data_IF_824873571041
#
_entry.id   IF_824873571041
#
_cell.length_a   1.000
_cell.length_b   1.000
_cell.length_c   1.000
_cell.angle_alpha   90.00
_cell.angle_beta   90.00
_cell.angle_gamma   90.00
#
_symmetry.space_group_name_H-M   'P 1'
#
loop_
_entity.id
_entity.type
_entity.pdbx_description
1 polymer ?
#
# COMPACT_ATOMS: atom_id res chain seq x y z
N UNK A 1 23.31 51.13 1.11
CA UNK A 1 22.23 51.28 2.34
C UNK A 1 21.45 49.87 2.57
N UNK A 2 21.22 49.15 3.27
CA UNK A 2 20.67 47.52 3.73
C UNK A 2 18.84 47.94 3.27
N UNK A 3 18.23 47.25 2.20
CA UNK A 3 17.25 46.84 1.91
C UNK A 3 16.69 46.44 3.28
N UNK A 4 17.28 45.47 4.33
CA UNK A 4 16.43 44.67 5.43
C UNK A 4 16.56 45.58 6.71
N UNK A 5 15.38 45.40 7.95
CA UNK A 5 15.70 46.29 9.06
C UNK A 5 16.67 45.13 9.83
N UNK A 6 17.16 45.95 10.80
CA UNK A 6 17.78 45.52 11.89
C UNK A 6 17.50 43.98 12.65
N UNK A 7 16.66 44.05 12.69
CA UNK A 7 15.76 42.82 13.30
C UNK A 7 15.71 41.79 12.37
N UNK A 8 15.22 42.08 11.03
CA UNK A 8 15.29 41.03 10.32
C UNK A 8 16.70 40.58 9.99
N UNK A 9 17.27 40.90 10.17
CA UNK A 9 19.05 40.36 9.56
C UNK A 9 19.08 39.93 10.57
N UNK A 10 19.20 40.42 12.32
CA UNK A 10 19.22 39.67 13.27
C UNK A 10 18.78 38.13 13.15
N UNK A 11 17.14 38.25 12.94
CA UNK A 11 16.74 36.75 12.68
C UNK A 11 16.80 36.39 12.12
N UNK A 12 17.15 36.34 10.54
CA UNK A 12 17.95 35.69 9.40
C UNK A 12 18.94 34.90 9.62
N UNK A 13 19.94 35.45 10.43
CA UNK A 13 21.39 35.27 10.85
C UNK A 13 21.28 33.77 11.88
N UNK A 14 20.28 34.09 12.74
CA UNK A 14 20.09 32.92 13.84
C UNK A 14 18.97 32.10 12.95
N UNK A 15 18.12 31.98 12.31
CA UNK A 15 17.64 31.29 11.70
C UNK A 15 18.76 29.98 10.53
N UNK A 16 19.48 30.73 9.86
CA UNK A 16 20.46 30.16 8.96
C UNK A 16 21.37 29.33 10.36
N UNK A 17 21.82 29.74 11.10
CA UNK A 17 22.52 29.38 12.11
C UNK A 17 21.81 27.39 12.39
N UNK A 18 20.36 27.74 12.71
CA UNK A 18 19.24 26.67 13.43
C UNK A 18 19.09 25.96 12.52
N UNK A 19 19.48 26.17 11.30
CA UNK A 19 18.66 25.39 10.15
C UNK A 19 20.60 24.77 9.85
N UNK A 20 21.19 24.78 9.70
CA UNK A 20 22.62 24.66 10.14
C UNK A 20 22.93 23.36 10.62
N UNK A 21 22.16 23.82 12.36
CA UNK A 21 22.67 22.97 13.23
C UNK A 21 21.66 21.82 13.33
N UNK A 22 20.19 22.05 13.11
CA UNK A 22 19.16 21.17 12.85
C UNK A 22 19.43 19.66 11.96
N UNK A 23 19.83 20.64 10.72
CA UNK A 23 20.28 19.36 9.79
C UNK A 23 21.68 18.60 9.96
N UNK A 24 22.52 18.96 10.72
CA UNK A 24 23.91 18.57 11.05
C UNK A 24 23.36 17.26 11.89
N UNK A 25 22.91 17.35 12.98
CA UNK A 25 21.92 17.14 14.35
C UNK A 25 21.21 15.54 13.42
N UNK A 26 20.15 16.05 12.20
CA UNK A 26 19.67 14.78 11.75
C UNK A 26 20.21 13.94 10.96
N UNK A 27 20.95 14.68 9.99
CA UNK A 27 21.59 13.67 9.11
C UNK A 27 23.33 13.21 10.00
N UNK A 28 23.24 12.95 10.97
CA UNK A 28 24.39 12.57 11.87
C UNK A 28 25.32 11.38 11.08
N UNK A 29 26.18 11.16 10.77
CA UNK A 29 27.31 10.39 9.75
C UNK A 29 26.93 10.09 7.84
N UNK A 30 25.76 11.00 7.72
CA UNK A 30 25.49 11.19 6.66
C UNK A 30 26.39 12.61 6.18
N UNK A 31 27.42 12.64 5.53
CA UNK A 31 28.13 13.84 4.72
C UNK A 31 27.17 14.41 4.06
N UNK A 32 27.06 13.39 2.90
CA UNK A 32 26.46 13.70 1.23
C UNK A 32 24.90 14.11 1.76
N UNK A 33 24.27 14.31 2.56
CA UNK A 33 22.77 14.26 2.87
C UNK A 33 23.28 15.94 3.07
N UNK A 34 24.46 15.91 4.31
CA UNK A 34 24.16 17.44 5.10
C UNK A 34 25.10 18.11 4.33
N UNK A 35 25.82 17.65 3.12
CA UNK A 35 26.24 18.67 2.20
C UNK A 35 25.34 19.73 0.92
N UNK A 36 24.57 18.29 0.63
CA UNK A 36 23.47 19.11 0.11
C UNK A 36 22.48 20.08 0.71
N UNK A 37 21.87 19.27 1.64
CA UNK A 37 20.92 20.11 2.89
C UNK A 37 21.45 21.92 3.35
N UNK A 38 23.05 21.46 3.39
CA UNK A 38 23.68 23.07 3.20
C UNK A 38 23.80 23.92 2.32
N UNK A 39 23.69 23.15 1.19
CA UNK A 39 24.08 24.00 -0.53
C UNK A 39 22.23 24.29 -0.40
N UNK A 40 21.49 23.68 -0.24
CA UNK A 40 20.10 24.11 -0.73
C UNK A 40 19.58 25.23 0.56
N UNK A 41 20.22 24.99 1.69
CA UNK A 41 20.20 26.09 2.47
C UNK A 41 20.69 27.65 1.97
N UNK A 42 21.88 27.66 1.64
CA UNK A 42 22.87 28.63 0.90
C UNK A 42 22.19 29.33 -0.28
N UNK A 43 21.60 28.30 -1.09
CA UNK A 43 20.87 28.24 -2.26
C UNK A 43 19.53 29.31 -2.08
N UNK A 44 18.97 28.79 -1.82
CA UNK A 44 17.22 29.45 -0.80
C UNK A 44 17.56 31.23 -0.14
N UNK A 45 18.48 30.72 0.72
CA UNK A 45 18.90 32.29 1.30
C UNK A 45 19.75 33.48 0.48
N UNK A 46 20.24 32.75 -0.50
CA UNK A 46 21.05 33.58 -1.45
C UNK A 46 19.55 34.38 -2.90
N UNK A 47 18.78 33.25 -2.89
CA UNK A 47 17.81 33.86 -3.83
C UNK A 47 16.61 34.75 -3.10
N UNK A 48 16.44 34.48 -1.64
CA UNK A 48 15.74 35.40 -0.83
C UNK A 48 16.49 37.10 -0.72
N UNK A 49 17.65 37.19 -0.81
CA UNK A 49 18.35 37.84 -0.38
C UNK A 49 18.12 39.32 -1.65
N UNK A 50 17.80 38.68 -2.93
CA UNK A 50 17.49 40.07 -3.68
C UNK A 50 15.85 40.38 -3.58
N UNK A 51 14.67 39.25 -2.55
CA UNK A 51 13.66 40.21 -2.34
C UNK A 51 13.69 41.50 -1.70
N UNK A 52 12.97 42.52 -2.21
CA UNK A 52 12.69 43.70 -1.49
C UNK A 52 11.64 43.90 -0.38
N UNK A 53 10.13 43.14 -0.78
CA UNK A 53 9.45 43.42 -0.18
C UNK A 53 9.07 43.27 1.44
N UNK A 54 8.93 43.88 2.21
CA UNK A 54 8.95 44.04 3.51
C UNK A 54 8.23 42.29 4.34
N UNK A 55 7.23 42.61 3.49
CA UNK A 55 6.17 41.76 4.25
C UNK A 55 6.88 40.13 3.59
N UNK A 56 7.01 40.04 2.23
CA UNK A 56 7.09 38.51 1.74
C UNK A 56 8.96 37.88 2.84
N UNK A 57 9.92 39.07 3.20
CA UNK A 57 10.70 38.56 4.25
C UNK A 57 10.77 38.49 4.99
N UNK A 58 9.50 38.85 5.87
CA UNK A 58 8.83 38.20 7.20
C UNK A 58 8.39 36.98 6.75
N UNK A 59 7.06 36.72 5.82
CA UNK A 59 6.59 35.13 5.60
C UNK A 59 8.06 34.32 5.34
N UNK A 60 9.26 34.74 4.60
CA UNK A 60 10.67 33.75 4.36
C UNK A 60 10.78 33.05 5.16
N UNK A 61 10.96 34.51 6.57
CA UNK A 61 11.55 34.01 8.15
C UNK A 61 10.57 33.34 8.66
N UNK A 62 9.65 32.97 8.71
CA UNK A 62 8.63 32.71 9.48
C UNK A 62 8.90 31.04 8.76
N UNK A 63 8.19 30.92 7.58
CA UNK A 63 8.76 29.32 6.45
C UNK A 63 10.03 28.83 7.34
N UNK A 64 11.06 29.85 6.91
CA UNK A 64 12.31 29.03 8.00
C UNK A 64 12.29 28.67 9.24
N UNK A 65 11.65 29.04 9.98
CA UNK A 65 11.03 28.82 11.50
C UNK A 65 10.46 27.62 11.44
N UNK A 66 9.50 27.12 10.30
CA UNK A 66 8.28 25.98 10.44
C UNK A 66 9.47 25.18 9.67
N UNK A 67 9.83 25.33 8.96
CA UNK A 67 10.97 24.23 8.73
C UNK A 67 12.28 23.43 8.98
N UNK A 68 12.50 24.93 10.32
CA UNK A 68 13.50 24.27 11.19
C UNK A 68 12.53 22.90 12.51
N UNK A 69 11.01 23.39 12.37
CA UNK A 69 10.25 22.31 13.09
C UNK A 69 9.98 21.25 12.34
N UNK A 70 9.74 21.22 11.55
CA UNK A 70 9.29 19.83 10.40
C UNK A 70 10.63 18.87 10.22
N UNK A 71 11.65 19.61 10.32
CA UNK A 71 13.00 18.59 10.33
C UNK A 71 13.29 18.15 11.72
N UNK A 72 12.83 18.95 12.52
CA UNK A 72 13.07 18.25 14.46
C UNK A 72 12.07 17.39 14.73
N UNK A 73 10.90 17.39 14.11
CA UNK A 73 9.55 16.51 14.74
C UNK A 73 8.77 15.58 13.50
N UNK A 74 8.65 15.93 12.39
CA UNK A 74 8.57 15.06 11.22
C UNK A 74 9.71 14.22 10.18
N UNK A 75 10.86 14.74 10.38
CA UNK A 75 11.85 14.31 9.80
C UNK A 75 12.65 13.21 10.59
N UNK A 76 12.98 11.52 9.70
CA UNK A 76 13.63 11.00 11.09
C UNK A 76 14.98 10.07 9.95
N UNK A 77 16.13 9.94 10.39
CA UNK A 77 17.06 9.38 9.30
C UNK A 77 17.26 7.58 9.27
N UNK A 78 16.73 6.88 8.33
CA UNK A 78 17.14 5.55 8.24
C UNK A 78 18.57 5.19 8.05
N UNK A 79 18.94 4.48 9.21
CA UNK A 79 20.22 3.93 8.78
C UNK A 79 20.80 2.43 8.69
N UNK A 80 20.98 1.95 7.42
CA UNK A 80 21.57 0.71 7.27
C UNK A 80 22.04 -0.08 8.48
N UNK A 81 21.64 -1.72 8.93
CA UNK A 81 22.05 -2.39 9.92
C UNK A 81 22.39 -3.60 9.20
N UNK A 82 24.19 -3.64 9.44
CA UNK A 82 24.47 -4.77 8.79
C UNK A 82 25.06 -5.59 7.44
N UNK A 83 24.49 -4.26 6.60
CA UNK A 83 23.87 -5.06 5.03
C UNK A 83 22.99 -5.91 4.80
N UNK A 84 21.78 -6.05 5.71
CA UNK A 84 20.73 -7.24 6.05
C UNK A 84 19.65 -6.55 5.48
N UNK A 85 19.26 -5.47 4.50
CA UNK A 85 18.73 -4.53 4.16
C UNK A 85 17.60 -4.71 4.98
N UNK A 86 17.75 -4.03 6.28
CA UNK A 86 16.92 -3.63 7.87
C UNK A 86 17.46 -1.98 7.63
N UNK A 87 16.90 -1.13 7.85
CA UNK A 87 16.95 -0.09 8.42
C UNK A 87 16.73 0.36 10.09
N UNK A 88 17.57 0.61 10.41
CA UNK A 88 16.83 1.81 12.00
C UNK A 88 17.08 2.67 11.98
N UNK A 89 15.77 3.16 12.15
CA UNK A 89 14.85 4.57 12.21
C UNK A 89 15.52 5.30 13.68
N UNK A 90 16.46 6.33 13.32
CA UNK A 90 16.76 7.46 14.07
C UNK A 90 15.74 8.51 14.18
N UNK A 91 15.69 8.17 15.66
CA UNK A 91 14.61 9.01 16.62
C UNK A 91 15.08 10.30 17.03
N UNK A 92 14.69 11.14 17.02
CA UNK A 92 15.31 12.36 18.61
C UNK A 92 13.96 12.65 19.62
N UNK A 93 14.56 13.12 20.49
CA UNK A 93 13.88 13.65 21.78
C UNK A 93 12.26 14.57 21.43
N UNK A 94 12.76 14.97 19.83
CA UNK A 94 11.94 16.22 19.65
C UNK A 94 10.79 15.69 18.40
N UNK A 95 10.96 14.19 17.92
CA UNK A 95 10.27 13.80 16.74
C UNK A 95 9.00 13.30 17.67
N UNK A 96 8.45 13.83 17.44
CA UNK A 96 6.80 13.85 17.30
C UNK A 96 6.07 12.52 16.45
N UNK A 97 5.73 11.03 18.03
CA UNK A 97 5.28 10.13 17.43
C UNK A 97 3.87 10.33 17.58
N UNK A 98 2.93 10.46 16.28
CA UNK A 98 1.68 10.50 16.18
C UNK A 98 1.06 9.38 16.72
N UNK A 99 0.32 9.91 17.85
CA UNK A 99 -0.57 8.87 18.40
C UNK A 99 -1.59 7.96 17.78
N UNK A 100 -1.18 6.77 16.84
CA UNK A 100 -2.38 6.13 15.83
C UNK A 100 -4.07 6.18 16.25
N UNK A 101 -4.37 6.40 17.76
CA UNK A 101 -5.72 6.39 18.43
C UNK A 101 -6.89 7.36 17.23
N UNK A 102 -6.28 8.41 17.01
CA UNK A 102 -7.07 9.21 16.07
C UNK A 102 -7.74 8.37 14.57
N UNK A 103 -6.66 7.54 13.74
CA UNK A 103 -6.96 7.19 12.81
C UNK A 103 -8.04 6.09 12.74
N UNK A 104 -8.12 5.41 13.91
CA UNK A 104 -8.74 4.33 14.34
C UNK A 104 -10.54 4.35 14.64
N UNK A 105 -10.46 5.75 14.93
CA UNK A 105 -12.32 6.51 14.95
C UNK A 105 -12.80 7.49 13.65
N UNK A 106 -12.03 6.77 12.65
CA UNK A 106 -12.86 7.36 11.19
C UNK A 106 -14.61 6.46 11.11
N UNK A 107 -15.15 7.54 11.55
CA UNK A 107 -16.74 6.78 11.84
C UNK A 107 -16.70 6.41 10.07
N UNK A 108 -17.74 5.27 10.15
CA UNK A 108 -18.23 4.77 8.55
C UNK A 108 -18.50 5.87 7.78
N UNK A 109 -17.93 6.00 6.45
CA UNK A 109 -18.44 7.13 5.62
C UNK A 109 -19.55 7.41 5.10
N UNK A 110 -20.34 8.11 5.31
CA UNK A 110 -21.99 8.48 5.38
C UNK A 110 -22.31 7.96 4.14
N UNK A 111 -23.34 7.41 3.63
CA UNK A 111 -24.17 7.15 2.52
C UNK A 111 -23.96 8.55 1.63
N UNK A 112 -23.76 9.51 2.25
CA UNK A 112 -23.90 11.10 0.96
C UNK A 112 -22.44 10.99 0.99
N UNK A 113 -21.35 10.56 1.28
CA UNK A 113 -20.10 10.51 1.08
C UNK A 113 -19.56 9.29 -0.06
N UNK A 114 -20.25 8.12 0.41
CA UNK A 114 -20.37 7.28 -0.74
C UNK A 114 -21.13 7.35 -1.75
N UNK A 115 -21.69 7.91 -2.16
CA UNK A 115 -22.93 8.48 -3.16
C UNK A 115 -21.66 9.55 -3.90
N UNK A 116 -20.86 10.88 -3.21
CA UNK A 116 -20.55 11.23 -4.12
C UNK A 116 -18.65 11.18 -4.49
N UNK A 117 -18.41 9.93 -3.80
CA UNK A 117 -17.23 9.03 -4.03
C UNK A 117 -17.42 7.89 -5.41
N UNK A 118 -19.04 7.65 -5.74
CA UNK A 118 -18.93 6.31 -6.65
C UNK A 118 -19.14 6.93 -7.70
N UNK A 119 -19.10 8.32 -7.77
CA UNK A 119 -18.27 8.90 -9.72
C UNK A 119 -17.21 9.21 -10.09
N UNK A 120 -16.66 9.51 -8.83
CA UNK A 120 -14.58 9.68 -9.28
C UNK A 120 -13.72 8.88 -8.91
N UNK A 121 -13.96 7.77 -9.83
CA UNK A 121 -12.87 7.00 -10.48
C UNK A 121 -11.98 8.23 -11.46
N UNK A 122 -11.08 8.65 -10.92
CA UNK A 122 -9.95 9.96 -11.70
C UNK A 122 -8.97 7.68 -12.30
N UNK A 123 -9.38 7.48 -13.22
CA UNK A 123 -8.55 6.53 -13.74
C UNK A 123 -7.39 7.83 -14.23
N UNK A 124 -6.07 7.23 -13.58
CA UNK A 124 -4.91 7.77 -14.52
C UNK A 124 -4.84 7.33 -16.13
N UNK A 125 -5.71 8.10 -16.44
CA UNK A 125 -5.71 8.04 -17.87
C UNK A 125 -4.33 8.98 -18.24
N UNK A 126 -3.20 8.14 -18.93
CA UNK A 126 -1.80 8.80 -19.14
C UNK A 126 -2.58 9.79 -20.46
N UNK A 127 -2.61 10.78 -20.56
CA UNK A 127 -2.24 12.32 -21.46
C UNK A 127 -0.76 11.53 -22.40
N UNK A 128 -1.00 10.74 -23.18
CA UNK A 128 0.23 11.16 -24.01
C UNK A 128 -0.17 12.25 -25.07
N UNK A 129 0.07 13.50 -24.53
CA UNK A 129 0.13 14.29 -25.95
C UNK A 129 0.83 14.09 -26.76
N UNK A 130 0.98 13.74 -28.02
CA UNK A 130 1.92 13.60 -29.30
C UNK A 130 2.18 15.00 -29.50
N UNK A 131 2.67 15.90 -28.70
CA UNK A 131 3.79 17.14 -29.33
C UNK A 131 4.77 16.66 -29.37
N UNK A 132 5.67 16.84 -30.63
CA UNK A 132 6.64 16.97 -31.15
C UNK A 132 7.40 18.25 -30.73
N UNK A 133 8.06 18.78 -30.27
CA UNK A 133 9.00 19.74 -29.87
C UNK A 133 10.72 19.51 -30.81
N UNK A 134 10.82 20.04 -31.78
CA UNK A 134 12.30 19.92 -32.53
C UNK A 134 13.43 20.27 -31.54
N UNK A 135 13.91 19.01 -31.16
CA UNK A 135 15.67 18.72 -30.68
C UNK A 135 15.67 20.38 -29.92
N UNK A 136 16.65 20.15 -28.66
CA UNK A 136 17.56 21.36 -28.22
C UNK A 136 18.33 20.60 -27.48
N UNK A 137 19.32 19.79 -27.95
CA UNK A 137 20.20 19.12 -27.39
C UNK A 137 20.90 19.39 -26.07
N UNK A 138 21.46 19.05 -25.53
CA UNK A 138 22.05 19.39 -23.71
C UNK A 138 22.79 17.96 -23.35
N UNK A 139 24.09 17.35 -22.52
CA UNK A 139 24.83 16.76 -22.03
C UNK A 139 24.41 15.12 -22.13
N UNK A 140 25.09 13.95 -22.53
CA UNK A 140 24.80 12.76 -22.41
C UNK A 140 26.15 13.11 -20.86
N UNK A 141 24.84 12.64 -20.05
CA UNK A 141 25.68 11.57 -18.68
C UNK A 141 24.58 10.62 -18.36
N UNK A 142 24.62 9.86 -19.58
CA UNK A 142 23.57 8.40 -19.18
C UNK A 142 23.77 7.49 -17.72
N UNK A 143 23.09 7.91 -16.64
CA UNK A 143 23.51 7.59 -15.66
C UNK A 143 23.05 6.04 -16.01
N UNK A 144 23.80 5.00 -16.18
CA UNK A 144 23.84 3.44 -16.02
C UNK A 144 23.03 2.68 -14.97
N UNK A 145 21.76 3.63 -14.80
CA UNK A 145 20.59 3.06 -14.33
C UNK A 145 20.52 1.04 -15.06
N UNK A 146 21.38 0.48 -14.14
CA UNK A 146 21.10 -1.10 -14.58
C UNK A 146 19.66 -1.53 -14.32
N UNK A 147 18.54 -1.29 -15.46
CA UNK A 147 17.45 -1.69 -14.97
C UNK A 147 17.16 -2.83 -14.35
N UNK A 148 15.98 -2.88 -14.01
CA UNK A 148 15.80 -4.00 -13.16
C UNK A 148 15.36 -5.26 -13.96
N UNK A 149 16.17 -6.48 -14.12
CA UNK A 149 15.74 -7.85 -14.84
C UNK A 149 14.71 -7.79 -14.90
N UNK A 150 14.15 -8.02 -16.28
CA UNK A 150 12.76 -8.51 -16.66
C UNK A 150 12.37 -9.62 -15.73
N UNK A 151 10.92 -10.01 -15.02
CA UNK A 151 10.27 -10.97 -14.66
C UNK A 151 10.41 -11.83 -15.90
N UNK A 152 11.15 -13.11 -15.42
CA UNK A 152 10.70 -14.25 -16.51
C UNK A 152 9.33 -14.76 -16.96
N UNK A 153 8.88 -14.49 -17.82
CA UNK A 153 7.86 -15.08 -18.76
C UNK A 153 8.27 -16.35 -19.53
N UNK A 154 7.30 -17.19 -19.17
CA UNK A 154 7.49 -18.97 -19.31
C UNK A 154 5.96 -19.12 -20.32
N UNK A 155 6.24 -19.53 -21.31
CA UNK A 155 5.36 -20.07 -23.03
C UNK A 155 4.10 -21.16 -22.02
N UNK A 156 3.01 -20.93 -21.75
CA UNK A 156 1.84 -21.60 -21.60
C UNK A 156 1.13 -21.94 -22.57
N UNK A 157 0.04 -23.60 -22.48
CA UNK A 157 -1.05 -23.26 -22.97
C UNK A 157 -1.77 -22.95 -22.13
N UNK A 158 -3.22 -22.25 -22.54
CA UNK A 158 -4.18 -22.38 -21.65
C UNK A 158 -5.01 -23.23 -22.16
N UNK A 159 -6.30 -24.16 -21.78
CA UNK A 159 -7.23 -24.90 -22.41
C UNK A 159 -8.46 -24.18 -21.73
N UNK A 160 -9.27 -23.26 -23.10
CA UNK A 160 -10.05 -22.74 -22.55
C UNK A 160 -11.46 -23.58 -22.58
N UNK A 161 -12.56 -22.77 -22.14
CA UNK A 161 -13.75 -23.31 -21.71
C UNK A 161 -14.31 -24.00 -23.12
N UNK A 162 -14.07 -23.27 -24.48
CA UNK A 162 -14.32 -24.58 -26.10
C UNK A 162 -13.11 -25.74 -26.50
N UNK A 163 -12.52 -26.27 -25.20
CA UNK A 163 -11.71 -27.20 -25.30
C UNK A 163 -10.54 -26.28 -26.36
N UNK A 164 -10.42 -25.16 -27.16
CA UNK A 164 -9.24 -24.31 -27.89
C UNK A 164 -8.36 -24.24 -27.24
N UNK A 165 -7.02 -24.04 -27.58
CA UNK A 165 -6.32 -23.97 -26.75
C UNK A 165 -5.62 -23.21 -27.24
N UNK A 166 -4.93 -21.67 -26.09
CA UNK A 166 -3.79 -20.73 -26.85
C UNK A 166 -2.73 -20.42 -25.67
N UNK A 167 -1.81 -19.99 -26.90
CA UNK A 167 -0.70 -19.91 -26.15
C UNK A 167 -0.52 -19.11 -25.28
N UNK A 168 0.14 -18.52 -24.36
CA UNK A 168 0.39 -17.54 -24.04
C UNK A 168 1.61 -17.19 -23.07
N UNK A 169 2.26 -16.04 -22.73
CA UNK A 169 3.09 -16.20 -22.09
C UNK A 169 3.13 -15.49 -20.83
N UNK A 170 3.27 -16.28 -19.73
CA UNK A 170 2.64 -15.58 -18.47
C UNK A 170 4.09 -16.24 -17.39
N UNK A 171 3.72 -15.22 -16.70
CA UNK A 171 4.85 -15.50 -15.40
C UNK A 171 4.76 -16.35 -14.87
N UNK A 172 3.67 -17.31 -14.95
CA UNK A 172 3.39 -18.59 -14.14
C UNK A 172 4.76 -19.80 -14.56
N UNK A 173 5.41 -20.47 -13.78
CA UNK A 173 6.09 -21.56 -14.65
C UNK A 173 5.42 -22.81 -14.80
N UNK A 174 4.39 -22.77 -15.19
CA UNK A 174 3.43 -23.92 -15.14
C UNK A 174 2.80 -23.80 -17.09
N UNK A 175 3.25 -25.09 -17.50
CA UNK A 175 3.38 -25.63 -18.92
C UNK A 175 1.89 -25.83 -19.37
N UNK A 176 0.94 -26.11 -18.14
CA UNK A 176 -0.87 -25.98 -18.82
C UNK A 176 -1.22 -25.67 -18.05
N UNK A 177 -2.43 -24.85 -18.26
CA UNK A 177 -3.53 -24.26 -17.15
C UNK A 177 -4.54 -24.21 -17.95
N UNK A 178 -5.65 -25.21 -17.23
CA UNK A 178 -7.59 -25.49 -18.04
C UNK A 178 -8.22 -24.43 -17.19
N UNK A 179 -9.31 -23.85 -18.02
CA UNK A 179 -10.62 -22.97 -17.14
C UNK A 179 -11.11 -24.24 -16.25
N UNK A 180 -11.78 -23.75 -15.01
CA UNK A 180 -12.38 -24.49 -14.50
C UNK A 180 -13.72 -24.44 -14.73
N UNK A 181 -14.18 -23.47 -15.87
CA UNK A 181 -15.41 -23.47 -15.89
C UNK A 181 -15.91 -23.30 -17.49
N UNK A 182 -16.50 -24.78 -17.56
CA UNK A 182 -16.50 -24.83 -19.24
C UNK A 182 -18.10 -25.30 -19.29
N UNK A 183 -18.59 -24.51 -20.22
CA UNK A 183 -20.43 -24.43 -20.39
C UNK A 183 -20.75 -26.04 -21.50
N UNK A 184 -19.53 -26.27 -21.83
CA UNK A 184 -19.62 -27.85 -22.49
C UNK A 184 -19.51 -28.80 -21.67
N UNK A 185 -19.10 -28.41 -20.19
CA UNK A 185 -19.01 -29.68 -19.52
C UNK A 185 -19.79 -29.63 -18.27
N UNK A 186 -20.89 -29.29 -18.74
CA UNK A 186 -22.30 -29.56 -18.21
C UNK A 186 -23.24 -30.16 -18.39
N UNK A 187 -23.04 -31.53 -16.87
CA UNK A 187 -23.98 -32.85 -16.76
C UNK A 187 -25.03 -32.87 -17.72
N UNK A 188 -26.00 -31.64 -17.80
CA UNK A 188 -27.42 -31.53 -18.55
C UNK A 188 -26.84 -32.22 -19.85
N UNK A 189 -25.91 -31.59 -20.90
CA UNK A 189 -25.96 -31.49 -21.92
C UNK A 189 -24.75 -32.46 -22.52
N UNK A 190 -23.89 -33.18 -21.76
CA UNK A 190 -22.53 -34.29 -21.82
C UNK A 190 -23.19 -35.05 -21.19
N UNK A 191 -23.73 -35.80 -21.47
CA UNK A 191 -24.57 -37.36 -20.23
C UNK A 191 -23.39 -37.90 -20.24
N UNK A 192 -22.14 -38.79 -21.25
CA UNK A 192 -21.25 -39.32 -20.64
C UNK A 192 -19.89 -39.03 -19.92
N UNK A 193 -20.08 -37.47 -19.14
CA UNK A 193 -19.16 -36.79 -18.38
C UNK A 193 -19.49 -37.67 -16.81
N UNK A 194 -21.02 -37.86 -16.69
CA UNK A 194 -21.06 -38.33 -15.29
C UNK A 194 -20.45 -40.30 -15.07
N UNK A 195 -19.84 -40.62 -16.20
CA UNK A 195 -19.06 -42.11 -16.23
C UNK A 195 -17.32 -41.63 -16.78
N UNK A 196 -17.28 -40.35 -16.83
CA UNK A 196 -15.92 -39.87 -16.76
C UNK A 196 -15.23 -39.22 -15.43
N UNK A 197 -16.05 -39.33 -14.55
CA UNK A 197 -15.96 -38.54 -13.28
C UNK A 197 -15.01 -38.91 -12.24
N UNK A 198 -14.36 -39.97 -13.06
CA UNK A 198 -13.08 -40.34 -11.98
C UNK A 198 -11.44 -39.89 -12.37
N UNK A 199 -11.60 -40.16 -14.38
CA UNK A 199 -9.68 -40.36 -14.63
C UNK A 199 -9.59 -38.73 -14.85
N UNK A 200 -10.16 -37.59 -14.42
CA UNK A 200 -9.28 -35.95 -14.69
C UNK A 200 -9.93 -35.38 -13.52
N UNK A 201 -10.43 -35.70 -12.71
CA UNK A 201 -10.65 -35.37 -11.18
C UNK A 201 -9.58 -36.10 -10.27
N UNK A 202 -8.95 -37.40 -10.72
CA UNK A 202 -7.96 -37.95 -10.03
C UNK A 202 -6.95 -37.72 -9.72
N UNK A 203 -6.46 -36.31 -10.89
CA UNK A 203 -5.21 -35.82 -10.97
C UNK A 203 -5.79 -34.48 -9.14
N UNK A 204 -6.75 -34.17 -9.22
CA UNK A 204 -7.24 -33.18 -8.28
C UNK A 204 -7.56 -34.06 -7.17
N UNK A 205 -7.96 -34.85 -6.81
CA UNK A 205 -8.17 -35.95 -5.95
C UNK A 205 -7.01 -36.31 -5.14
N UNK A 206 -5.90 -36.76 -5.74
CA UNK A 206 -4.65 -37.25 -5.33
C UNK A 206 -3.82 -36.41 -4.91
N UNK A 207 -3.90 -35.04 -5.53
CA UNK A 207 -3.32 -34.03 -4.65
C UNK A 207 -4.05 -33.39 -3.47
N UNK A 208 -5.32 -33.51 -3.22
CA UNK A 208 -5.86 -33.16 -1.89
C UNK A 208 -5.98 -34.12 -0.89
N UNK A 209 -5.94 -35.63 -1.57
CA UNK A 209 -5.77 -36.83 -0.76
C UNK A 209 -4.21 -36.62 -0.32
N UNK A 210 -2.96 -36.26 -0.74
CA UNK A 210 -1.82 -35.89 -0.96
C UNK A 210 -1.88 -34.81 0.74
N UNK A 211 -2.73 -33.72 0.48
CA UNK A 211 -2.65 -32.41 0.91
C UNK A 211 -3.67 -33.10 2.49
N UNK A 212 -4.80 -33.79 2.58
CA UNK A 212 -5.66 -34.29 3.45
C UNK A 212 -4.56 -35.30 4.11
N UNK A 213 -3.92 -36.16 3.78
CA UNK A 213 -2.77 -36.78 4.44
C UNK A 213 -1.57 -36.09 5.50
N UNK A 214 -1.59 -35.06 4.33
CA UNK A 214 -0.01 -34.30 5.16
C UNK A 214 -0.74 -33.39 6.19
N UNK A 215 -1.60 -33.37 5.96
CA UNK A 215 -2.31 -31.86 6.77
C UNK A 215 -3.36 -32.55 7.87
N UNK A 216 -4.08 -33.60 8.01
CA UNK A 216 -4.87 -34.08 8.87
C UNK A 216 -4.90 -34.64 10.27
N UNK A 217 -3.41 -34.53 10.60
CA UNK A 217 -2.45 -34.18 11.77
C UNK A 217 -2.68 -33.28 12.25
N UNK A 218 -2.40 -32.08 11.54
CA UNK A 218 -2.31 -30.70 12.23
C UNK A 218 -4.16 -30.05 12.22
N UNK A 219 -4.53 -30.71 10.86
CA UNK A 219 -6.45 -30.16 11.36
C UNK A 219 -7.49 -30.73 12.76
N UNK A 220 -6.18 -32.26 13.12
CA UNK A 220 -6.83 -33.32 13.83
C UNK A 220 -6.61 -32.32 15.12
N UNK A 221 -5.55 -32.09 15.28
CA UNK A 221 -5.02 -31.12 16.72
C UNK A 221 -5.65 -29.77 16.57
N UNK A 222 -5.62 -29.42 15.59
CA UNK A 222 -6.42 -28.15 15.75
C UNK A 222 -7.86 -28.19 15.75
N UNK A 223 -8.80 -29.37 16.30
CA UNK A 223 -10.27 -29.81 16.24
C UNK A 223 -9.88 -30.19 17.92
N UNK A 224 -8.94 -30.34 18.71
CA UNK A 224 -9.06 -30.85 19.97
C UNK A 224 -8.61 -29.45 21.19
N UNK A 225 -8.38 -28.21 20.36
CA UNK A 225 -7.97 -27.08 21.11
C UNK A 225 -9.10 -25.76 21.22
N UNK A 226 -10.33 -26.14 20.07
CA UNK A 226 -11.11 -25.50 20.01
C UNK A 226 -12.91 -25.90 20.61
N UNK A 227 -12.79 -26.01 21.97
CA UNK A 227 -14.12 -25.87 22.94
C UNK A 227 -14.77 -25.11 22.38
N UNK A 228 -15.86 -24.55 21.38
CA UNK A 228 -16.58 -23.23 21.29
C UNK A 228 -17.30 -23.73 22.51
N UNK A 229 -17.07 -22.76 23.82
CA UNK A 229 -17.70 -22.82 25.20
C UNK A 229 -19.25 -22.20 24.86
N UNK A 230 -19.87 -21.74 25.38
CA UNK A 230 -20.88 -20.80 25.15
C UNK A 230 -21.27 -19.60 24.83
N UNK A 231 -20.09 -18.95 25.95
CA UNK A 231 -19.82 -17.37 26.24
C UNK A 231 -19.19 -17.10 24.53
N UNK A 232 -18.64 -18.07 23.60
CA UNK A 232 -18.08 -17.26 22.23
C UNK A 232 -19.13 -16.94 21.32
N UNK A 233 -20.21 -17.34 21.90
CA UNK A 233 -21.55 -17.11 20.72
C UNK A 233 -22.01 -15.51 21.33
N UNK A 234 -21.39 -14.38 22.19
CA UNK A 234 -22.17 -12.96 22.10
C UNK A 234 -21.83 -12.03 21.50
N UNK A 235 -20.54 -12.53 21.09
CA UNK A 235 -20.39 -12.14 19.54
C UNK A 235 -21.25 -11.94 18.30
N UNK A 236 -21.86 -13.06 18.46
CA UNK A 236 -23.08 -13.76 17.78
C UNK A 236 -24.36 -13.12 17.64
N UNK A 237 -24.73 -13.33 19.05
CA UNK A 237 -25.68 -12.32 19.78
C UNK A 237 -26.00 -10.60 19.43
N UNK A 238 -25.29 -10.52 18.83
CA UNK A 238 -25.33 -8.81 18.49
C UNK A 238 -26.21 -8.23 17.41
N UNK A 239 -27.12 -9.46 16.66
CA UNK A 239 -28.22 -8.65 15.81
C UNK A 239 -28.79 -7.83 16.48
N UNK A 240 -28.59 -6.62 15.94
CA UNK A 240 -29.17 -5.47 16.11
C UNK A 240 -30.96 -5.47 16.37
N UNK A 241 -30.94 -4.80 17.92
CA UNK A 241 -31.95 -4.43 18.48
C UNK A 241 -32.97 -4.02 17.13
N UNK A 242 -34.10 -4.10 17.24
CA UNK A 242 -34.93 -3.94 16.22
C UNK A 242 -36.12 -2.88 16.92
N UNK A 243 -35.76 -1.62 16.19
CA UNK A 243 -36.89 -0.84 16.96
C UNK A 243 -37.91 -1.21 17.11
N UNK A 244 -38.40 -1.13 18.64
CA UNK A 244 -40.12 -0.91 18.85
C UNK A 244 -41.06 -0.87 17.97
N UNK A 245 -41.57 -2.29 17.57
CA UNK A 245 -42.81 -2.39 16.70
C UNK A 245 -42.71 -3.74 15.66
N UNK A 246 -41.38 -4.36 15.46
CA UNK A 246 -41.96 -4.73 14.02
C UNK A 246 -42.21 -7.10 14.75
N UNK A 247 -43.40 -7.29 14.69
CA UNK A 247 -43.22 -8.59 15.11
C UNK A 247 -42.75 -9.41 14.66
N UNK A 248 -42.02 -10.74 16.05
CA UNK A 248 -41.52 -11.70 15.88
C UNK A 248 -42.08 -12.57 14.99
N UNK A 249 -41.15 -13.66 13.44
CA UNK A 249 -42.06 -14.67 12.95
C UNK A 249 -41.65 -16.18 13.81
N UNK A 250 -42.14 -16.69 15.00
CA UNK A 250 -41.85 -17.87 15.37
C UNK A 250 -41.56 -18.68 14.20
N UNK A 251 -40.95 -18.81 13.69
CA UNK A 251 -40.63 -20.54 13.05
C UNK A 251 -41.25 -21.87 13.71
N UNK A 252 -42.15 -22.61 13.47
CA UNK A 252 -42.45 -24.02 13.94
C UNK A 252 -41.01 -24.84 13.61
N UNK A 253 -40.88 -25.48 14.84
CA UNK A 253 -40.03 -26.77 14.54
C UNK A 253 -40.85 -28.14 13.86
N UNK A 254 -39.55 -28.18 12.88
CA UNK A 254 -40.32 -29.31 11.91
C UNK A 254 -39.47 -30.67 12.61
N UNK A 255 -40.41 -31.92 13.08
CA UNK A 255 -39.92 -33.08 13.78
C UNK A 255 -39.50 -33.96 12.39
N UNK A 256 -38.10 -34.21 13.17
CA UNK A 256 -37.46 -35.79 12.37
C UNK A 256 -38.41 -36.79 13.00
N UNK A 257 -39.31 -37.49 11.96
CA UNK A 257 -39.99 -39.00 11.88
C UNK A 257 -38.69 -39.75 11.91
N UNK A 258 -38.48 -40.90 13.04
CA UNK A 258 -38.19 -42.09 12.74
C UNK A 258 -39.17 -42.68 11.60
N UNK A 259 -38.99 -43.78 11.13
CA UNK A 259 -39.03 -44.83 10.29
C UNK A 259 -38.47 -45.17 9.30
#
# INVERSE_FOLDING_TARGET
MSAFSAAQQQRATALYRSLLRTTRALFAGDAHATQAAYDETRRKFLEARTERDAQKIDEGLEMGEQIVYLLKHNVVQGVDEDQSQRYKLRFTKDTELGSNDSIKVRPAPSLAEIKKSRGSRTSCAGLHTAARPQVRAYSTRARDEKLPRPVPQFPQRVLLADGSSIQLTTTSPRHLTRLTRDYTNHPLWNPTMGHRTDADTEDDTGRLGRFRRRFAEEAAQAQQSISFDEGDLDWMSGGREAREGTPMVTKKAKGKGRK
#
